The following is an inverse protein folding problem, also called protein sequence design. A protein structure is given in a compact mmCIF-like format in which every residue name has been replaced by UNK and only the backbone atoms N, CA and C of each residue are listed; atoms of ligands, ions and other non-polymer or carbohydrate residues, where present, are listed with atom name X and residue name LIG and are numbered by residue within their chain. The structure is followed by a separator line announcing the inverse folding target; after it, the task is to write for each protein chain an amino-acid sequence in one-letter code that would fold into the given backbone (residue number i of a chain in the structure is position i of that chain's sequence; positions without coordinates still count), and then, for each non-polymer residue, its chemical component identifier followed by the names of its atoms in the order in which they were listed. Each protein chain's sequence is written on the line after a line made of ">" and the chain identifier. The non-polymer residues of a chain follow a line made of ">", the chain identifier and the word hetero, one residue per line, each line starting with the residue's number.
data_IF_294581663662
#
_entry.id   IF_294581663662
#
_cell.length_a   1.000
_cell.length_b   1.000
_cell.length_c   1.000
_cell.angle_alpha   90.00
_cell.angle_beta   90.00
_cell.angle_gamma   90.00
#
_symmetry.space_group_name_H-M   'P 1'
#
loop_
_entity.id
_entity.type
_entity.pdbx_description
1 polymer ?
#
# COMPACT_ATOMS: atom_id res chain seq x y z
N UNK A 1 10.14 -3.17 30.42
CA UNK A 1 9.99 -2.28 30.01
C UNK A 1 8.67 -2.04 29.11
N UNK A 2 8.03 -1.72 29.24
CA UNK A 2 6.37 -1.61 28.76
C UNK A 2 6.59 -1.29 27.16
N UNK A 3 6.02 -1.66 26.58
CA UNK A 3 5.81 -0.67 25.01
C UNK A 3 5.32 0.69 25.05
N UNK A 4 4.54 1.34 26.05
CA UNK A 4 3.95 2.13 26.30
C UNK A 4 4.80 3.50 27.16
N UNK A 5 5.49 2.98 27.99
CA UNK A 5 6.68 3.44 28.52
C UNK A 5 8.16 3.58 27.17
N UNK A 6 8.36 2.95 26.32
CA UNK A 6 9.23 3.17 25.41
C UNK A 6 8.24 4.08 24.66
N UNK A 7 7.73 4.31 24.23
CA UNK A 7 6.86 5.21 23.12
C UNK A 7 6.65 6.51 23.84
N UNK A 8 6.81 7.00 25.08
CA UNK A 8 6.90 7.91 25.76
C UNK A 8 7.91 8.50 25.82
N UNK A 9 9.20 8.01 26.22
CA UNK A 9 10.77 8.26 26.43
C UNK A 9 11.23 8.50 25.07
N UNK A 10 10.53 8.24 24.16
CA UNK A 10 11.06 8.27 22.60
C UNK A 10 10.31 9.61 22.27
N UNK A 11 9.34 10.07 22.50
CA UNK A 11 8.70 11.68 21.98
C UNK A 11 9.08 12.71 23.04
N UNK A 12 9.77 11.96 24.53
CA UNK A 12 10.62 13.20 25.10
C UNK A 12 11.76 13.17 25.14
N UNK A 13 12.42 12.51 24.22
CA UNK A 13 13.89 12.52 23.38
C UNK A 13 13.98 13.46 22.22
N UNK A 14 12.51 13.33 21.43
CA UNK A 14 12.28 14.18 20.42
C UNK A 14 12.15 15.65 20.42
N UNK A 15 11.24 15.90 21.67
CA UNK A 15 10.72 17.14 21.49
C UNK A 15 11.97 18.16 22.17
N UNK A 16 13.24 17.42 22.71
CA UNK A 16 14.57 17.80 23.49
C UNK A 16 15.38 17.99 21.84
N UNK A 17 15.05 17.58 20.93
CA UNK A 17 16.00 17.22 19.80
C UNK A 17 15.72 18.97 19.01
N UNK A 18 16.71 19.96 19.47
CA UNK A 18 16.93 20.82 18.17
C UNK A 18 17.21 21.10 16.74
N UNK A 19 17.92 20.01 16.68
CA UNK A 19 18.06 19.88 15.17
C UNK A 19 17.29 19.23 14.48
N UNK A 20 16.87 20.02 13.22
CA UNK A 20 16.16 19.99 11.96
C UNK A 20 16.45 19.34 11.11
N UNK A 21 17.69 18.92 10.86
CA UNK A 21 17.56 17.46 10.04
C UNK A 21 18.14 16.04 10.72
N UNK A 22 17.79 16.34 11.93
CA UNK A 22 17.67 15.24 12.93
C UNK A 22 16.30 15.04 12.96
N UNK A 23 14.99 15.74 13.39
CA UNK A 23 13.86 15.63 13.18
C UNK A 23 13.50 14.82 11.93
N UNK A 24 14.17 16.10 10.40
CA UNK A 24 13.82 15.60 9.18
C UNK A 24 14.24 14.45 8.83
N UNK A 25 15.54 13.76 9.47
CA UNK A 25 15.40 12.23 8.81
C UNK A 25 14.83 11.28 9.52
N UNK A 26 14.06 11.42 11.19
CA UNK A 26 13.01 10.62 12.11
C UNK A 26 11.81 10.40 11.16
N UNK A 27 11.62 11.57 11.19
CA UNK A 27 10.24 11.90 10.00
C UNK A 27 10.16 11.30 8.38
N UNK A 28 11.05 11.24 7.80
CA UNK A 28 11.20 10.10 6.70
C UNK A 28 11.07 8.53 6.72
N UNK A 29 11.47 8.36 8.07
CA UNK A 29 11.82 7.13 8.40
C UNK A 29 10.41 6.58 8.98
N UNK A 30 10.06 7.30 9.81
CA UNK A 30 8.22 7.14 10.58
C UNK A 30 7.43 6.72 9.14
N UNK A 31 7.80 8.00 8.38
CA UNK A 31 6.95 7.55 6.92
C UNK A 31 6.57 6.34 6.22
N UNK A 32 8.03 5.88 5.89
CA UNK A 32 8.79 4.68 4.96
C UNK A 32 8.22 3.25 6.38
N UNK A 33 8.33 3.36 7.35
CA UNK A 33 7.58 2.65 8.15
C UNK A 33 6.14 2.22 7.80
N UNK A 34 5.47 2.97 8.08
CA UNK A 34 3.64 3.25 7.44
C UNK A 34 3.18 2.72 6.15
N UNK A 35 4.54 3.51 4.96
CA UNK A 35 4.63 2.95 4.07
C UNK A 35 4.36 1.79 3.51
N UNK A 36 6.01 0.99 4.50
CA UNK A 36 5.98 -0.34 4.52
C UNK A 36 4.77 -1.19 4.57
N UNK A 37 3.87 -0.56 6.01
CA UNK A 37 2.61 -1.56 6.38
C UNK A 37 1.52 -1.24 5.63
N UNK A 38 1.69 -0.02 5.10
CA UNK A 38 0.58 0.02 4.02
C UNK A 38 0.76 -0.57 2.13
N UNK A 39 2.14 -1.20 1.98
CA UNK A 39 2.75 -1.68 1.13
C UNK A 39 2.16 -3.55 1.26
N UNK A 40 2.54 -3.40 2.99
CA UNK A 40 2.22 -4.73 3.29
C UNK A 40 0.41 -5.16 3.40
N UNK A 41 -0.24 -4.21 2.96
CA UNK A 41 -1.60 -4.20 2.70
C UNK A 41 -1.91 -4.72 1.27
N UNK A 42 -1.22 -4.47 0.23
CA UNK A 42 -1.19 -5.40 -1.02
C UNK A 42 -1.40 -6.74 -0.73
N UNK A 43 -2.59 -7.50 -0.01
CA UNK A 43 -2.88 -8.61 0.33
C UNK A 43 -2.86 -9.55 -0.86
N UNK A 44 -1.70 -10.64 -1.42
CA UNK A 44 -1.96 -11.82 -2.00
C UNK A 44 -3.14 -12.17 -1.88
N UNK A 45 -3.66 -12.40 -3.01
CA UNK A 45 -5.12 -12.83 -3.94
C UNK A 45 -4.97 -14.60 -3.45
N UNK A 46 -6.14 -14.94 -2.54
CA UNK A 46 -6.36 -16.32 -2.40
C UNK A 46 -6.24 -17.05 -3.81
N UNK A 47 -6.14 -18.05 -3.77
CA UNK A 47 -6.35 -19.04 -5.16
C UNK A 47 -7.27 -19.06 -5.49
N UNK A 48 -8.70 -18.80 -4.66
CA UNK A 48 -10.19 -18.67 -4.63
C UNK A 48 -10.43 -17.66 -5.79
N UNK A 49 -9.88 -16.31 -5.09
CA UNK A 49 -10.27 -15.08 -5.60
C UNK A 49 -9.80 -15.13 -7.41
N UNK A 50 -8.38 -15.81 -7.37
CA UNK A 50 -7.84 -15.86 -8.60
C UNK A 50 -8.80 -16.83 -9.41
N UNK A 51 -8.92 -18.12 -9.25
CA UNK A 51 -10.14 -18.84 -9.89
C UNK A 51 -11.39 -18.10 -10.29
N UNK A 52 -11.88 -17.61 -8.84
CA UNK A 52 -13.39 -16.41 -9.56
C UNK A 52 -13.10 -15.83 -10.65
N UNK A 53 -12.12 -14.76 -10.66
CA UNK A 53 -11.87 -13.89 -11.49
C UNK A 53 -11.33 -14.87 -13.10
N UNK A 54 -10.45 -15.99 -12.85
CA UNK A 54 -10.74 -16.22 -14.53
C UNK A 54 -12.10 -17.08 -15.02
N UNK A 55 -13.04 -17.44 -13.97
CA UNK A 55 -14.17 -18.12 -14.31
C UNK A 55 -15.00 -16.81 -15.33
N UNK A 56 -14.95 -15.81 -14.67
CA UNK A 56 -15.70 -14.26 -14.84
C UNK A 56 -14.99 -13.76 -16.16
N UNK A 57 -13.84 -13.95 -16.25
CA UNK A 57 -13.32 -13.31 -17.97
C UNK A 57 -13.72 -14.08 -18.52
N UNK A 58 -14.07 -15.98 -18.53
CA UNK A 58 -13.58 -16.75 -19.59
C UNK A 58 -15.46 -16.37 -19.63
N UNK A 59 -16.62 -15.86 -19.00
CA UNK A 59 -17.72 -15.96 -19.20
C UNK A 59 -17.97 -14.52 -19.96
N UNK A 60 -17.20 -13.59 -19.41
CA UNK A 60 -17.33 -11.90 -19.91
C UNK A 60 -16.79 -12.26 -21.18
N UNK A 61 -15.87 -13.06 -21.86
CA UNK A 61 -15.21 -13.48 -23.33
C UNK A 61 -16.72 -13.95 -23.95
N UNK A 62 -16.99 -15.17 -23.00
CA UNK A 62 -18.43 -15.88 -23.79
C UNK A 62 -19.46 -14.65 -24.14
N UNK A 63 -19.78 -13.69 -23.51
CA UNK A 63 -20.64 -12.95 -23.10
C UNK A 63 -20.22 -11.81 -23.92
N UNK A 64 -19.37 -11.65 -25.25
CA UNK A 64 -18.74 -10.54 -26.02
C UNK A 64 -18.78 -8.98 -24.65
N UNK A 65 -18.01 -9.53 -23.71
CA UNK A 65 -17.95 -8.21 -22.73
C UNK A 65 -16.79 -7.85 -23.24
N UNK A 66 -15.68 -8.31 -23.70
CA UNK A 66 -14.59 -7.72 -23.51
C UNK A 66 -14.18 -6.38 -24.64
N UNK A 67 -12.92 -6.03 -24.39
CA UNK A 67 -12.95 -5.18 -25.42
C UNK A 67 -11.55 -5.01 -26.59
N UNK A 68 -11.44 -4.68 -27.20
CA UNK A 68 -10.03 -5.00 -27.83
C UNK A 68 -8.86 -3.79 -27.55
N UNK A 69 -7.73 -4.07 -28.15
CA UNK A 69 -6.20 -2.99 -27.61
C UNK A 69 -6.82 -1.55 -27.97
N UNK A 70 -7.76 -1.36 -29.64
CA UNK A 70 -7.89 -0.50 -30.08
C UNK A 70 -9.13 0.37 -29.72
N UNK A 71 -9.73 -0.40 -28.94
CA UNK A 71 -11.03 0.25 -28.17
C UNK A 71 -10.72 1.14 -27.10
N UNK A 72 -9.54 -0.03 -25.76
CA UNK A 72 -8.91 0.50 -25.53
C UNK A 72 -8.10 1.72 -25.82
N UNK A 73 -7.12 1.71 -25.89
CA UNK A 73 -6.56 2.73 -26.42
C UNK A 73 -7.64 4.27 -27.36
N UNK A 74 -8.20 4.36 -27.50
CA UNK A 74 -9.54 5.22 -28.38
C UNK A 74 -10.05 5.78 -26.78
N UNK A 75 -9.60 5.17 -25.54
CA UNK A 75 -10.70 5.68 -24.39
C UNK A 75 -9.56 6.60 -23.90
N UNK A 76 -8.36 6.48 -23.89
CA UNK A 76 -7.20 7.21 -23.08
C UNK A 76 -6.40 8.40 -23.70
N UNK A 77 -6.83 7.94 -25.18
CA UNK A 77 -5.88 9.34 -26.20
C UNK A 77 -6.83 9.99 -26.09
#
# INVERSE_FOLDING_TARGET
>A
MDLQTRKIEFVQEFLKLQDEEAVARLEKLLEKEKKTDNMKQVKPMTKEELNQRIDQSESDFKNNRFKTTSELLSKYN
#
